data_IF_248224175004
#
_entry.id   IF_248224175004
#
_cell.length_a   1.000
_cell.length_b   1.000
_cell.length_c   1.000
_cell.angle_alpha   90.00
_cell.angle_beta   90.00
_cell.angle_gamma   90.00
#
_symmetry.space_group_name_H-M   'P 1'
#
loop_
_entity.id
_entity.type
_entity.pdbx_description
1 polymer ?
#
# COMPACT_ATOMS: atom_id res chain seq x y z
N UNK A 1 -8.08 0.04 22.33
CA UNK A 1 -8.07 -0.69 20.98
C UNK A 1 -9.61 -1.25 21.09
N UNK A 2 -10.29 -1.54 20.31
CA UNK A 2 -11.71 -1.71 20.11
C UNK A 2 -11.94 -2.64 19.74
N UNK A 3 -12.83 -3.74 19.83
CA UNK A 3 -12.87 -5.31 19.68
C UNK A 3 -13.28 -5.28 17.27
N UNK A 4 -13.58 -4.32 17.40
CA UNK A 4 -13.95 -3.65 15.93
C UNK A 4 -12.21 -3.75 15.44
N UNK A 5 -11.72 -2.77 16.42
CA UNK A 5 -9.89 -2.46 15.64
C UNK A 5 -9.88 -4.16 15.45
N UNK A 6 -10.10 -4.46 15.99
CA UNK A 6 -8.93 -5.66 16.23
C UNK A 6 -9.30 -7.29 15.19
N UNK A 7 -10.40 -6.67 15.00
CA UNK A 7 -11.30 -8.00 13.74
C UNK A 7 -10.50 -7.33 12.46
N UNK A 8 -10.95 -5.99 12.29
CA UNK A 8 -10.43 -5.26 10.63
C UNK A 8 -8.73 -5.32 10.96
N UNK A 9 -7.88 -5.48 12.07
CA UNK A 9 -6.43 -6.11 11.75
C UNK A 9 -6.06 -6.86 11.62
N UNK A 10 -7.13 -8.06 11.77
CA UNK A 10 -7.18 -9.22 11.41
C UNK A 10 -7.43 -9.66 9.62
N UNK A 11 -8.24 -8.98 9.54
CA UNK A 11 -8.99 -8.88 8.42
C UNK A 11 -7.77 -8.24 7.29
N UNK A 12 -7.46 -7.54 7.28
CA UNK A 12 -6.26 -6.66 6.41
C UNK A 12 -4.99 -7.81 6.49
N UNK A 13 -4.53 -8.52 7.68
CA UNK A 13 -3.09 -9.15 7.89
C UNK A 13 -4.23 -10.98 6.31
N UNK A 14 -5.04 -10.69 6.84
CA UNK A 14 -5.92 -11.74 5.65
C UNK A 14 -5.66 -11.53 4.31
N UNK A 15 -6.59 -10.38 4.20
CA UNK A 15 -6.33 -9.41 2.58
C UNK A 15 -4.85 -9.97 2.21
N UNK A 16 -3.62 -9.39 2.66
CA UNK A 16 -2.41 -9.42 1.96
C UNK A 16 -2.02 -10.39 1.67
N UNK A 17 -2.33 -11.62 2.81
CA UNK A 17 -1.36 -12.78 2.71
C UNK A 17 -2.43 -13.61 1.49
N UNK A 18 -4.09 -13.46 1.58
CA UNK A 18 -4.92 -14.43 0.13
C UNK A 18 -4.24 -13.34 -1.25
N UNK A 19 -3.98 -12.04 -1.24
CA UNK A 19 -3.31 -11.83 -2.09
C UNK A 19 -2.09 -11.75 -2.76
N UNK A 20 -1.08 -12.07 -1.82
CA UNK A 20 0.01 -12.78 -1.94
C UNK A 20 0.06 -14.23 -2.13
N UNK A 21 -0.73 -14.95 -2.01
CA UNK A 21 -1.02 -16.15 -1.94
C UNK A 21 -1.51 -16.52 -4.02
N UNK A 22 -2.80 -16.19 -3.91
CA UNK A 22 -3.50 -15.85 -4.97
C UNK A 22 -2.81 -15.49 -6.27
N UNK A 23 -2.02 -14.37 -5.98
CA UNK A 23 -1.44 -13.64 -7.04
C UNK A 23 -0.09 -13.74 -7.12
N UNK A 24 0.38 -12.93 -8.37
CA UNK A 24 1.56 -13.26 -8.91
C UNK A 24 2.69 -11.90 -8.37
N UNK A 25 2.49 -11.53 -7.06
CA UNK A 25 3.03 -10.58 -6.26
C UNK A 25 3.91 -11.00 -5.85
N UNK A 26 5.15 -10.07 -5.84
CA UNK A 26 6.33 -10.52 -4.94
C UNK A 26 6.31 -9.73 -3.44
N UNK A 27 5.25 -8.48 -3.77
CA UNK A 27 5.09 -7.82 -2.55
C UNK A 27 3.65 -7.30 -2.21
N UNK A 28 3.00 -7.49 -1.44
CA UNK A 28 1.58 -6.87 -0.89
C UNK A 28 1.80 -5.88 0.70
N UNK A 29 0.80 -4.82 0.43
CA UNK A 29 1.18 -4.17 2.10
C UNK A 29 -0.11 -3.25 2.00
N UNK A 30 -0.52 -3.07 3.47
CA UNK A 30 -1.33 -2.07 3.39
C UNK A 30 -0.85 -0.90 4.62
N UNK A 31 -0.99 0.26 4.58
CA UNK A 31 -0.69 1.37 5.05
C UNK A 31 -2.82 2.04 5.57
N UNK A 32 -2.40 2.61 6.54
CA UNK A 32 -3.55 2.65 7.70
C UNK A 32 -2.94 4.45 7.75
N UNK A 33 -3.75 5.06 7.68
CA UNK A 33 -3.28 6.51 8.20
C UNK A 33 -4.10 6.68 9.57
N UNK A 34 -3.37 6.88 10.93
CA UNK A 34 -3.60 7.42 12.14
C UNK A 34 -4.94 8.39 12.11
N UNK A 35 -6.20 8.10 12.99
CA UNK A 35 -7.32 8.82 13.12
C UNK A 35 -6.51 10.50 14.01
N UNK A 36 -5.44 10.45 14.52
CA UNK A 36 -5.41 11.51 15.77
C UNK A 36 -4.38 11.94 14.93
N UNK A 37 -4.42 13.31 15.20
CA UNK A 37 -3.12 14.16 14.90
C UNK A 37 -1.97 13.82 15.41
N UNK A 38 -0.62 13.19 14.55
CA UNK A 38 -0.28 13.89 13.13
C UNK A 38 -0.79 13.43 12.03
N UNK A 39 -1.64 12.76 12.42
CA UNK A 39 -2.21 11.99 10.91
C UNK A 39 -1.29 11.18 10.54
N UNK A 40 -0.04 10.23 10.84
CA UNK A 40 0.79 9.24 10.42
C UNK A 40 0.34 8.23 9.91
N UNK A 41 0.77 8.01 8.37
CA UNK A 41 0.32 6.79 7.55
C UNK A 41 1.85 5.98 7.89
N UNK A 42 1.12 4.96 8.31
CA UNK A 42 2.18 3.51 8.20
C UNK A 42 1.94 2.52 7.46
N UNK A 43 3.03 1.29 6.94
CA UNK A 43 2.49 0.36 6.74
C UNK A 43 2.45 -0.83 7.94
N UNK A 44 1.26 -1.85 8.28
CA UNK A 44 0.78 -2.57 9.05
C UNK A 44 0.77 -3.56 9.05
N UNK A 45 0.63 -3.93 7.49
CA UNK A 45 0.10 -5.39 7.68
C UNK A 45 0.85 -5.71 6.35
N UNK A 46 1.69 -6.58 5.56
CA UNK A 46 2.45 -6.92 4.79
C UNK A 46 2.85 -8.67 4.70
N UNK A 47 2.81 -9.12 3.28
CA UNK A 47 3.00 -10.37 2.95
C UNK A 47 4.23 -10.61 1.61
N UNK A 48 4.71 -11.10 2.21
CA UNK A 48 6.21 -10.80 0.85
C UNK A 48 7.46 -10.08 1.19
N UNK A 49 7.56 -9.88 2.28
CA UNK A 49 7.98 -8.68 2.40
C UNK A 49 9.67 -9.29 3.27
N UNK A 50 10.95 -8.18 2.79
CA UNK A 50 12.25 -9.43 2.68
C UNK A 50 12.88 -9.14 3.90
N UNK A 51 12.20 -8.03 4.84
CA UNK A 51 12.98 -7.90 5.95
C UNK A 51 11.77 -6.64 6.99
N UNK A 52 11.90 -6.13 7.93
CA UNK A 52 11.26 -5.40 8.74
C UNK A 52 11.12 -4.22 8.83
N UNK A 53 12.27 -3.20 7.98
CA UNK A 53 12.81 -2.39 7.95
C UNK A 53 11.41 -1.57 7.26
N UNK A 54 10.51 -2.36 6.52
CA UNK A 54 8.92 -1.27 6.60
C UNK A 54 8.07 -0.76 7.83
N UNK A 55 8.07 -1.24 8.95
CA UNK A 55 8.13 -0.27 10.19
C UNK A 55 8.37 0.01 10.55
N UNK A 56 9.90 0.85 10.03
CA UNK A 56 10.19 2.29 10.21
C UNK A 56 9.81 3.34 9.56
N UNK A 57 8.92 2.92 8.38
CA UNK A 57 8.82 3.84 7.68
C UNK A 57 7.29 4.83 8.32
N UNK A 58 7.28 6.50 8.36
CA UNK A 58 5.89 7.02 8.94
C UNK A 58 6.33 7.79 7.99
N UNK A 59 5.19 8.15 7.33
CA UNK A 59 4.52 8.99 6.13
C UNK A 59 3.67 10.08 6.61
N UNK A 60 3.65 10.91 6.07
CA UNK A 60 2.25 11.99 5.98
C UNK A 60 1.34 12.23 4.96
N UNK A 61 0.45 12.34 5.08
CA UNK A 61 -0.79 13.16 3.07
C UNK A 61 0.20 13.69 2.32
N UNK A 62 0.50 13.15 1.52
CA UNK A 62 1.06 13.33 0.54
C UNK A 62 2.62 13.10 -0.15
N UNK A 63 3.21 12.62 1.33
CA UNK A 63 4.55 11.86 0.85
C UNK A 63 4.22 10.61 0.74
N UNK A 64 5.37 9.97 -0.14
CA UNK A 64 5.25 8.69 -1.11
C UNK A 64 3.94 8.29 -1.66
N UNK A 65 4.03 6.61 -1.51
CA UNK A 65 2.93 6.51 -2.37
C UNK A 65 1.84 5.80 -1.38
N UNK A 66 1.71 6.10 -0.37
CA UNK A 66 0.88 5.65 0.30
C UNK A 66 -0.10 7.37 0.80
N UNK A 67 0.98 8.37 0.97
CA UNK A 67 0.96 9.56 1.17
C UNK A 67 0.15 10.42 -0.17
N UNK A 68 0.67 10.03 -0.97
CA UNK A 68 -0.25 10.57 -2.54
C UNK A 68 -1.58 10.00 -2.23
N UNK A 69 -1.58 8.89 -2.71
CA UNK A 69 -3.13 7.87 -2.35
C UNK A 69 -3.96 8.20 -1.22
N UNK A 70 -3.35 8.69 -0.35
CA UNK A 70 -4.46 9.27 0.82
C UNK A 70 -4.68 10.66 0.78
N UNK A 71 -4.11 10.96 0.07
CA UNK A 71 -4.15 12.85 -0.24
C UNK A 71 -4.87 12.87 -1.47
N UNK A 72 -4.94 12.59 -2.60
CA UNK A 72 -5.91 12.34 -3.80
C UNK A 72 -7.13 11.51 -3.73
N UNK A 73 -7.27 10.76 -2.99
CA UNK A 73 -7.98 9.58 -3.22
C UNK A 73 -8.03 8.89 -4.55
N UNK A 74 -6.98 8.65 -5.20
CA UNK A 74 -6.92 8.41 -6.50
C UNK A 74 -5.87 6.83 -6.95
N UNK A 75 -6.14 5.91 -7.38
CA UNK A 75 -5.68 4.95 -7.90
C UNK A 75 -3.63 5.41 -7.92
N UNK A 76 -3.29 4.91 -8.28
CA UNK A 76 -1.35 4.87 -8.09
C UNK A 76 -0.70 3.92 -9.02
N UNK A 77 -0.09 3.81 -10.29
CA UNK A 77 0.89 2.91 -10.72
C UNK A 77 1.67 3.05 -11.06
N UNK A 78 3.32 2.59 -11.27
CA UNK A 78 4.41 3.10 -11.92
C UNK A 78 5.38 2.45 -11.79
N UNK A 79 6.00 2.49 -13.12
CA UNK A 79 7.25 0.88 -13.28
C UNK A 79 8.10 2.01 -13.48
N UNK A 80 9.68 1.17 -13.33
CA UNK A 80 11.09 1.40 -13.48
C UNK A 80 11.07 2.63 -12.37
N UNK A 81 10.90 2.32 -10.64
CA UNK A 81 10.75 2.56 -9.63
C UNK A 81 11.93 2.71 -8.90
N UNK A 82 12.85 1.98 -9.66
CA UNK A 82 14.70 1.72 -9.22
C UNK A 82 15.84 2.68 -9.95
N UNK A 83 14.70 3.15 -11.07
CA UNK A 83 15.38 4.11 -11.97
C UNK A 83 15.83 5.62 -11.62
N UNK A 84 14.55 5.97 -10.43
CA UNK A 84 14.29 7.32 -9.81
C UNK A 84 15.03 7.63 -8.93
N UNK A 85 16.98 7.87 -8.74
CA UNK A 85 17.77 7.89 -8.24
C UNK A 85 17.94 9.54 -7.60
N UNK A 86 17.28 9.62 -6.65
CA UNK A 86 17.94 11.19 -5.95
C UNK A 86 17.71 12.44 -6.40
N UNK A 87 16.95 12.54 -7.18
CA UNK A 87 16.69 14.00 -7.35
C UNK A 87 14.79 14.11 -7.97
N UNK A 88 14.08 14.46 -7.12
CA UNK A 88 12.57 15.25 -7.21
C UNK A 88 11.39 14.27 -7.49
N UNK A 89 10.55 14.88 -6.80
CA UNK A 89 8.78 14.43 -6.32
C UNK A 89 8.60 13.23 -6.09
N UNK A 90 8.98 12.07 -5.68
CA UNK A 90 8.39 10.92 -5.64
C UNK A 90 9.21 10.02 -4.35
N UNK A 91 9.49 10.80 -3.27
CA UNK A 91 10.08 9.96 -2.11
C UNK A 91 9.42 8.44 -1.94
N UNK A 92 9.96 7.32 -2.30
CA UNK A 92 9.15 5.91 -2.12
C UNK A 92 9.81 5.21 -1.41
N UNK A 93 9.90 5.42 0.10
CA UNK A 93 10.66 4.51 1.34
C UNK A 93 10.18 2.92 1.17
N UNK A 94 8.96 2.84 0.45
CA UNK A 94 8.60 1.48 0.55
C UNK A 94 8.94 0.66 -0.09
N UNK A 95 9.36 1.29 -2.21
CA UNK A 95 10.07 0.72 -2.87
C UNK A 95 11.58 0.82 -2.51
N UNK A 96 11.81 1.17 -1.74
CA UNK A 96 13.38 1.60 -2.12
C UNK A 96 13.70 0.21 -0.50
N UNK A 97 12.96 0.03 0.44
CA UNK A 97 13.20 -1.39 1.65
C UNK A 97 12.95 -2.53 0.50
N UNK A 98 11.85 -2.64 0.08
CA UNK A 98 11.58 -3.72 -0.52
C UNK A 98 11.91 -4.15 -1.92
N UNK A 99 13.04 -3.22 -2.41
CA UNK A 99 13.54 -3.03 -4.21
C UNK A 99 12.49 -4.02 -5.06
N UNK A 100 11.42 -2.69 -4.82
CA UNK A 100 10.78 -2.90 -6.35
C UNK A 100 10.52 -1.88 -7.20
N UNK A 101 10.94 -2.57 -8.16
CA UNK A 101 11.24 -2.05 -9.73
C UNK A 101 9.48 -1.51 -10.02
N UNK A 102 8.29 -1.94 -9.57
CA UNK A 102 7.15 -1.88 -9.91
C UNK A 102 6.20 -2.20 -9.12
N UNK A 103 5.38 -0.52 -8.75
CA UNK A 103 4.07 -1.20 -7.71
C UNK A 103 2.94 -0.09 -8.48
N UNK A 104 1.58 -1.25 -7.84
CA UNK A 104 0.19 -0.22 -8.07
C UNK A 104 -0.24 -0.24 -6.40
N UNK A 105 -1.26 0.54 -6.66
CA UNK A 105 -2.35 0.95 -5.04
C UNK A 105 -3.26 1.47 -5.45
N UNK A 106 -4.23 1.39 -4.54
CA UNK A 106 -5.32 1.75 -4.25
C UNK A 106 -5.66 2.21 -2.68
N UNK A 107 -6.64 3.40 -2.97
CA UNK A 107 -7.30 4.08 -1.57
C UNK A 107 -8.38 2.58 -0.89
N UNK A 108 -7.86 2.52 0.24
CA UNK A 108 -9.07 1.90 1.03
C UNK A 108 -10.14 2.85 1.59
N UNK A 109 -11.30 2.76 0.93
CA UNK A 109 -12.38 4.02 1.59
C UNK A 109 -12.89 3.15 3.07
N UNK A 110 -13.73 4.11 3.68
CA UNK A 110 -14.45 3.74 4.96
C UNK A 110 -15.85 3.53 4.35
N UNK A 111 -16.65 2.37 4.24
CA UNK A 111 -17.62 1.88 4.18
C UNK A 111 -18.81 2.99 4.41
N UNK A 112 -18.90 4.36 5.85
CA UNK A 112 -19.68 4.96 6.06
C UNK A 112 -19.54 6.34 5.65
N UNK A 113 -18.16 7.04 5.69
CA UNK A 113 -17.73 8.28 5.37
C UNK A 113 -17.43 8.59 3.56
N UNK A 114 -17.00 7.23 3.29
CA UNK A 114 -16.17 7.61 1.80
C UNK A 114 -15.33 7.85 2.00
N UNK A 115 -14.30 8.06 2.95
CA UNK A 115 -13.10 8.72 3.56
C UNK A 115 -12.12 7.90 3.54
N UNK A 116 -10.88 8.01 2.30
CA UNK A 116 -9.70 7.15 2.40
C UNK A 116 -8.91 6.91 3.97
N UNK A 117 -8.71 6.08 4.49
CA UNK A 117 -8.02 5.48 5.65
C UNK A 117 -6.64 5.10 5.88
N UNK A 118 -6.76 4.41 4.15
CA UNK A 118 -5.75 3.19 3.96
C UNK A 118 -5.57 3.14 2.57
N UNK A 119 -4.18 2.31 2.57
CA UNK A 119 -3.93 1.86 0.97
C UNK A 119 -3.53 0.45 1.16
N UNK A 120 -3.90 -0.11 -0.35
CA UNK A 120 -3.65 -1.58 -0.54
C UNK A 120 -2.29 -1.20 -1.35
N UNK A 121 -1.32 -1.71 -2.00
CA UNK A 121 -0.32 -1.40 -2.34
C UNK A 121 0.31 -3.00 -2.88
N UNK A 122 0.60 -3.31 -4.26
CA UNK A 122 1.23 -4.47 -4.36
C UNK A 122 2.07 -4.29 -5.53
N UNK A 123 3.62 -4.99 -5.37
CA UNK A 123 4.42 -4.84 -6.32
C UNK A 123 5.14 -5.95 -6.71
N UNK A 124 6.09 -5.76 -7.65
CA UNK A 124 7.32 -6.45 -8.16
C UNK A 124 9.00 -6.32 -7.99
N UNK A 125 9.66 -6.56 -7.85
CA UNK A 125 11.09 -6.56 -7.64
C UNK A 125 11.80 -7.10 -9.00
N UNK A 126 10.79 -8.06 -9.65
CA UNK A 126 11.60 -8.34 -10.82
C UNK A 126 11.06 -7.38 -12.28
N UNK A 127 11.26 -7.12 -13.73
CA UNK A 127 10.79 -6.54 -14.50
C UNK A 127 9.39 -6.58 -15.09
N UNK A 128 8.91 -7.13 -14.22
CA UNK A 128 7.11 -6.85 -14.15
C UNK A 128 6.42 -5.78 -14.08
N UNK A 129 5.84 -5.40 -15.19
CA UNK A 129 5.00 -4.33 -14.94
C UNK A 129 3.85 -4.11 -14.63
N UNK A 130 3.03 -3.25 -13.85
CA UNK A 130 2.35 -2.94 -13.53
C UNK A 130 1.11 -1.69 -14.37
N UNK A 131 0.21 -1.89 -14.14
CA UNK A 131 -1.07 -0.83 -15.47
C UNK A 131 -2.39 -0.98 -14.74
N UNK A 132 -3.01 -0.35 -15.35
CA UNK A 132 -4.46 -0.12 -14.80
C UNK A 132 -5.56 -1.73 -14.67
N UNK A 133 -4.68 -2.62 -15.45
CA UNK A 133 -5.25 -4.02 -15.31
C UNK A 133 -5.34 -4.29 -13.84
N UNK A 134 -4.08 -3.96 -13.36
CA UNK A 134 -3.24 -4.01 -11.56
C UNK A 134 -4.35 -3.65 -10.62
N UNK A 135 -4.61 -2.42 -11.12
CA UNK A 135 -5.72 -1.59 -10.26
C UNK A 135 -6.52 -2.09 -10.54
N UNK A 136 -7.30 -2.80 -11.19
CA UNK A 136 -8.68 -2.87 -11.42
C UNK A 136 -8.58 -4.92 -10.68
N UNK A 137 -7.40 -5.34 -11.02
CA UNK A 137 -7.21 -6.64 -10.05
C UNK A 137 -7.49 -6.35 -8.45
N UNK A 138 -6.77 -5.35 -8.20
CA UNK A 138 -6.66 -5.19 -6.20
C UNK A 138 -7.90 -4.62 -6.15
N UNK A 139 -9.07 -3.83 -6.95
CA UNK A 139 -10.17 -3.36 -6.55
C UNK A 139 -11.10 -4.50 -6.36
N UNK A 140 -10.77 -5.77 -7.41
CA UNK A 140 -11.82 -6.53 -6.93
C UNK A 140 -11.10 -7.52 -6.06
N UNK A 141 -10.31 -7.29 -5.04
CA UNK A 141 -9.74 -8.42 -3.79
C UNK A 141 -10.48 -7.41 -2.55
N UNK A 142 -10.13 -5.78 -2.61
CA UNK A 142 -10.97 -5.03 -1.75
C UNK A 142 -12.74 -5.36 -1.59
N UNK A 143 -13.01 -5.75 -2.89
CA UNK A 143 -14.74 -5.59 -2.85
C UNK A 143 -15.62 -6.97 -2.42
N UNK A 144 -14.25 -7.96 -2.78
CA UNK A 144 -14.54 -9.46 -1.82
C UNK A 144 -14.16 -9.79 -0.71
N UNK A 145 -14.12 -8.95 0.12
CA UNK A 145 -13.38 -8.59 1.55
C UNK A 145 -14.54 -7.08 2.38
#
# INVERSE_FOLDING_TARGET
MTLEDLDRQQSYQTLVNHIYTDADFDFVGVALQASEAPHAIKWFFVAGNQNEQFRKIVLRSGIGIAGLVVRTGKPFWQNDLDRYQYSDALYTPIANVESLKSAAAIPILTPDTFMVNGVLLAGYRSERTVSHTTISRLSQYLTAF
#
